data_IF_725364238129
#
_entry.id   IF_725364238129
#
_cell.length_a   1.000
_cell.length_b   1.000
_cell.length_c   1.000
_cell.angle_alpha   90.00
_cell.angle_beta   90.00
_cell.angle_gamma   90.00
#
_symmetry.space_group_name_H-M   'P 1'
#
loop_
_entity.id
_entity.type
_entity.pdbx_description
1 polymer ?
#
# COMPACT_ATOMS: atom_id res chain seq x y z
N UNK A 1 30.67 -5.84 -38.65
CA UNK A 1 29.10 -6.14 -38.15
C UNK A 1 28.63 -4.74 -38.07
N UNK A 2 27.75 -4.67 -38.90
CA UNK A 2 26.46 -3.61 -37.87
C UNK A 2 25.43 -3.51 -36.87
N UNK A 3 25.94 -3.00 -36.16
CA UNK A 3 24.51 -2.69 -34.48
C UNK A 3 23.81 -2.62 -35.05
N UNK A 4 22.55 -3.31 -34.61
CA UNK A 4 21.13 -2.76 -35.35
C UNK A 4 21.03 -1.96 -34.39
N UNK A 5 20.26 -0.87 -34.59
CA UNK A 5 19.57 -0.08 -33.46
C UNK A 5 19.01 0.17 -32.93
N UNK A 6 19.29 0.27 -31.42
CA UNK A 6 18.30 0.14 -30.26
C UNK A 6 16.94 0.77 -30.52
N UNK A 7 15.96 0.02 -30.72
CA UNK A 7 14.60 0.68 -30.67
C UNK A 7 14.32 0.90 -29.30
N UNK A 8 14.36 2.18 -28.81
CA UNK A 8 13.85 2.48 -27.83
C UNK A 8 12.51 2.19 -27.47
N UNK A 9 11.74 1.42 -26.67
CA UNK A 9 11.01 0.94 -26.28
C UNK A 9 10.37 2.37 -25.56
N UNK A 10 9.23 2.82 -26.23
CA UNK A 10 8.27 3.61 -24.85
C UNK A 10 7.35 3.48 -24.29
N UNK A 11 7.47 3.23 -23.08
CA UNK A 11 6.55 2.41 -22.02
C UNK A 11 6.15 3.46 -21.65
N UNK A 12 4.96 3.87 -21.88
CA UNK A 12 3.72 4.14 -21.93
C UNK A 12 3.01 4.35 -20.63
N UNK A 13 2.62 4.71 -19.41
CA UNK A 13 2.14 4.12 -18.56
C UNK A 13 1.02 5.20 -18.05
N UNK A 14 -0.45 4.25 -18.41
CA UNK A 14 -1.79 5.46 -17.76
C UNK A 14 -1.62 5.13 -16.17
N UNK A 15 -1.26 6.45 -15.28
CA UNK A 15 -2.08 6.08 -13.90
C UNK A 15 -3.31 6.40 -13.94
N UNK A 16 -4.09 5.70 -13.09
CA UNK A 16 -5.45 5.99 -12.48
C UNK A 16 -5.23 6.85 -10.96
N UNK A 17 -6.66 7.81 -10.77
CA UNK A 17 -6.57 7.91 -9.48
C UNK A 17 -6.44 7.07 -8.53
N UNK A 18 -5.49 7.40 -7.39
CA UNK A 18 -5.67 6.62 -6.37
C UNK A 18 -7.09 5.87 -5.07
N UNK A 19 -6.97 5.17 -4.76
CA UNK A 19 -8.33 4.32 -4.19
C UNK A 19 -7.88 4.32 -2.98
N UNK A 20 -8.80 4.57 -1.51
CA UNK A 20 -8.21 4.04 -0.89
C UNK A 20 -8.79 3.05 -0.32
N UNK A 21 -8.56 1.87 -0.35
CA UNK A 21 -9.02 0.58 0.29
C UNK A 21 -8.74 0.29 1.90
N UNK A 22 -10.36 0.37 2.37
CA UNK A 22 -10.81 -0.03 3.73
C UNK A 22 -10.41 -0.97 4.07
N UNK A 23 -10.53 -1.35 5.55
CA UNK A 23 -10.41 -2.88 6.05
C UNK A 23 -11.84 -3.18 5.64
N UNK A 24 -12.04 -4.83 5.42
CA UNK A 24 -13.07 -5.60 5.56
C UNK A 24 -13.97 -5.81 6.65
N UNK A 25 -13.08 -5.76 7.86
CA UNK A 25 -14.24 -5.35 9.18
C UNK A 25 -13.70 -4.33 9.86
N UNK A 26 -14.71 -3.63 11.18
CA UNK A 26 -14.64 -2.27 11.50
C UNK A 26 -13.80 -3.24 12.70
N UNK A 27 -12.65 -2.13 13.24
CA UNK A 27 -11.92 -2.38 14.34
C UNK A 27 -11.75 -1.63 15.28
N UNK A 28 -11.58 -1.48 16.50
CA UNK A 28 -11.32 -0.27 17.65
C UNK A 28 -10.54 0.18 17.46
N UNK A 29 -10.75 1.84 17.38
CA UNK A 29 -9.93 3.10 17.16
C UNK A 29 -8.79 2.73 18.47
N UNK A 30 -7.82 2.62 18.25
CA UNK A 30 -6.49 3.10 19.41
C UNK A 30 -5.51 4.21 18.94
N UNK A 31 -4.76 4.42 19.67
CA UNK A 31 -3.55 5.55 19.50
C UNK A 31 -2.28 4.35 20.00
N UNK A 32 -1.03 3.67 19.34
CA UNK A 32 0.10 3.06 19.35
C UNK A 32 0.97 3.54 19.12
N UNK A 33 2.18 3.86 20.49
CA UNK A 33 3.05 4.26 20.40
C UNK A 33 4.24 3.59 19.64
N UNK A 34 5.27 4.13 19.07
CA UNK A 34 5.93 3.62 18.22
C UNK A 34 7.19 3.03 19.46
N UNK A 35 7.53 2.21 18.93
CA UNK A 35 8.92 1.86 19.63
C UNK A 35 10.05 2.62 19.28
N UNK A 36 10.93 2.24 20.41
CA UNK A 36 12.04 2.69 19.67
C UNK A 36 12.89 3.16 18.63
N UNK A 37 12.66 1.56 18.31
CA UNK A 37 13.39 1.55 16.69
C UNK A 37 12.89 2.52 16.13
N UNK A 38 11.15 2.75 16.23
CA UNK A 38 10.36 2.62 14.91
C UNK A 38 10.19 4.24 15.16
N UNK A 39 10.38 4.70 16.29
CA UNK A 39 10.35 6.24 16.08
C UNK A 39 11.51 7.43 15.51
N UNK A 40 13.10 6.31 15.08
CA UNK A 40 14.18 6.70 14.65
C UNK A 40 13.75 7.82 13.26
N UNK A 41 14.10 8.85 13.37
CA UNK A 41 13.74 9.91 12.11
C UNK A 41 14.33 9.57 10.66
N UNK A 42 15.32 8.65 10.78
CA UNK A 42 15.80 8.09 9.23
C UNK A 42 14.96 6.81 8.50
N UNK A 43 14.23 6.51 9.64
CA UNK A 43 13.14 5.17 9.27
C UNK A 43 12.02 6.30 8.35
N UNK A 44 11.57 7.16 8.89
CA UNK A 44 10.65 8.25 8.40
C UNK A 44 10.77 8.42 6.35
N UNK A 45 10.91 7.20 5.69
CA UNK A 45 11.23 7.33 4.55
C UNK A 45 9.93 5.92 3.71
N UNK A 46 9.25 6.69 2.96
CA UNK A 46 8.42 6.03 1.77
C UNK A 46 9.22 4.98 0.93
N UNK A 47 9.23 3.58 1.26
CA UNK A 47 10.20 2.35 -0.18
C UNK A 47 9.07 1.62 -1.00
N UNK A 48 9.16 2.32 -2.05
CA UNK A 48 8.58 1.95 -3.34
C UNK A 48 9.09 0.38 -3.61
N UNK A 49 8.38 -0.47 -3.76
CA UNK A 49 8.45 -2.05 -3.94
C UNK A 49 7.74 -2.47 -5.43
N UNK A 50 8.38 -2.86 -6.63
CA UNK A 50 7.61 -3.44 -7.77
C UNK A 50 7.50 -4.82 -7.73
N UNK A 51 6.12 -5.56 -8.17
CA UNK A 51 6.25 -7.02 -8.28
C UNK A 51 6.09 -7.10 -9.57
N UNK A 52 6.61 -7.94 -10.53
CA UNK A 52 6.34 -7.96 -11.95
C UNK A 52 5.87 -9.70 -11.88
N UNK A 53 4.58 -9.95 -12.39
CA UNK A 53 4.43 -11.38 -12.44
C UNK A 53 3.51 -11.37 -14.07
N UNK A 54 3.81 -12.81 -14.45
CA UNK A 54 3.76 -12.95 -15.55
C UNK A 54 2.02 -13.46 -15.74
N UNK A 55 1.66 -12.58 -17.28
CA UNK A 55 0.28 -12.91 -17.69
C UNK A 55 0.04 -13.94 -17.55
N UNK A 56 -1.20 -14.84 -16.47
CA UNK A 56 -1.80 -15.82 -16.64
C UNK A 56 -2.85 -16.14 -17.23
N UNK A 57 -2.69 -16.83 -18.67
CA UNK A 57 -4.31 -16.99 -19.10
C UNK A 57 -5.71 -17.52 -18.04
N UNK A 58 -4.86 -18.18 -17.62
CA UNK A 58 -5.97 -18.98 -16.45
C UNK A 58 -6.97 -18.16 -15.78
N UNK A 59 -6.41 -17.11 -15.34
CA UNK A 59 -6.99 -15.82 -14.23
C UNK A 59 -7.88 -15.15 -15.25
N UNK A 60 -7.64 -14.58 -16.08
CA UNK A 60 -8.74 -14.03 -17.46
C UNK A 60 -9.68 -14.72 -18.01
N UNK A 61 -9.41 -16.52 -17.78
CA UNK A 61 -10.55 -17.70 -18.30
C UNK A 61 -11.39 -17.35 -17.08
N UNK A 62 -10.78 -17.10 -16.09
CA UNK A 62 -11.83 -18.02 -14.69
C UNK A 62 -12.18 -16.41 -14.01
N UNK A 63 -12.46 -15.40 -15.73
CA UNK A 63 -12.93 -13.91 -14.91
C UNK A 63 -12.38 -13.06 -13.44
N UNK A 64 -11.67 -13.33 -13.21
CA UNK A 64 -11.20 -12.51 -12.27
C UNK A 64 -10.42 -10.79 -12.50
N UNK A 65 -11.15 -10.45 -12.08
CA UNK A 65 -10.45 -8.89 -12.76
C UNK A 65 -9.57 -8.91 -11.26
N UNK A 66 -7.73 -8.48 -11.85
CA UNK A 66 -6.54 -8.12 -11.07
C UNK A 66 -6.90 -7.37 -9.72
N UNK A 67 -7.29 -5.88 -10.35
CA UNK A 67 -7.75 -4.89 -9.48
C UNK A 67 -9.05 -5.25 -8.56
N UNK A 68 -9.58 -5.40 -8.52
CA UNK A 68 -10.89 -5.86 -7.85
C UNK A 68 -10.33 -7.41 -6.97
N UNK A 69 -9.75 -8.20 -7.05
CA UNK A 69 -9.07 -9.21 -6.38
C UNK A 69 -7.54 -8.74 -5.31
N UNK A 70 -7.07 -7.05 -5.48
CA UNK A 70 -6.29 -6.94 -5.00
C UNK A 70 -7.03 -6.24 -3.68
N UNK A 71 -7.71 -5.35 -4.22
CA UNK A 71 -8.73 -4.89 -3.65
C UNK A 71 -9.34 -5.07 -2.64
N UNK A 72 -10.32 -6.31 -2.45
CA UNK A 72 -10.58 -7.44 -1.89
C UNK A 72 -9.47 -8.03 -0.59
N UNK A 73 -8.91 -8.32 -1.15
CA UNK A 73 -7.57 -9.09 -0.52
C UNK A 73 -6.52 -8.04 0.40
N UNK A 74 -6.36 -6.89 0.28
CA UNK A 74 -5.93 -6.08 0.60
C UNK A 74 -7.02 -5.88 1.72
N UNK A 75 -8.21 -5.06 1.82
CA UNK A 75 -8.88 -5.14 2.81
C UNK A 75 -9.18 -6.26 3.88
N UNK A 76 -9.08 -7.54 3.42
CA UNK A 76 -8.81 -8.57 4.44
C UNK A 76 -7.84 -8.66 4.94
N UNK A 77 -6.56 -8.37 4.78
CA UNK A 77 -5.09 -7.97 5.07
C UNK A 77 -5.09 -7.11 5.99
N UNK A 78 -5.79 -6.07 5.62
CA UNK A 78 -5.72 -4.73 6.84
C UNK A 78 -6.60 -5.24 8.12
N UNK A 79 -7.41 -5.69 8.28
CA UNK A 79 -7.74 -5.98 9.01
C UNK A 79 -6.33 -7.07 10.57
N UNK A 80 -5.60 -7.77 10.00
CA UNK A 80 -4.42 -8.20 11.16
C UNK A 80 -3.57 -7.51 10.81
N UNK A 81 -3.41 -6.73 9.77
CA UNK A 81 -2.19 -5.77 9.81
C UNK A 81 -2.88 -4.21 9.54
N UNK A 82 -3.63 -3.83 10.92
CA UNK A 82 -4.44 -2.62 11.18
C UNK A 82 -3.57 -1.13 10.86
N UNK A 83 -2.75 -1.43 11.73
CA UNK A 83 -1.86 -0.37 12.07
C UNK A 83 -1.21 -0.13 10.77
N UNK A 84 -1.03 -0.47 9.31
CA UNK A 84 -1.13 -0.13 7.94
C UNK A 84 -2.02 1.11 7.13
N UNK A 85 -3.68 0.59 8.02
CA UNK A 85 -4.27 1.14 8.05
C UNK A 85 -4.56 2.93 8.88
N UNK A 86 -3.77 3.27 9.68
CA UNK A 86 -3.48 4.25 10.58
C UNK A 86 -3.05 5.49 9.72
N UNK A 87 -2.52 6.26 10.90
CA UNK A 87 -1.97 7.57 10.64
C UNK A 87 -0.91 8.00 11.39
N UNK A 88 0.58 8.56 10.98
CA UNK A 88 1.30 8.68 11.85
C UNK A 88 1.21 10.61 12.37
N UNK A 89 0.77 10.05 13.73
CA UNK A 89 0.37 11.39 14.29
C UNK A 89 1.58 12.15 15.64
N UNK A 90 2.32 12.98 15.39
CA UNK A 90 3.25 13.54 16.59
C UNK A 90 2.53 13.96 17.56
N UNK A 91 3.31 13.71 18.91
CA UNK A 91 2.90 14.10 20.62
C UNK A 91 3.30 15.80 20.36
N UNK A 92 2.09 16.69 20.97
CA UNK A 92 2.49 17.74 20.75
C UNK A 92 3.58 18.40 22.18
N UNK A 93 3.52 17.17 23.00
CA UNK A 93 4.88 17.07 23.84
C UNK A 93 6.08 16.92 23.52
N UNK A 94 6.49 17.01 22.08
CA UNK A 94 7.70 16.43 21.62
C UNK A 94 8.52 15.25 21.55
N UNK A 95 8.23 14.27 21.66
CA UNK A 95 9.10 13.09 22.48
C UNK A 95 8.87 12.04 21.38
N UNK A 96 7.68 12.07 20.86
CA UNK A 96 7.13 10.32 20.22
C UNK A 96 6.28 10.73 19.03
N UNK A 97 6.11 8.97 17.91
CA UNK A 97 4.87 9.38 17.19
C UNK A 97 3.97 8.19 17.38
N UNK A 98 2.42 8.52 17.01
CA UNK A 98 1.63 7.42 17.20
C UNK A 98 1.43 6.98 16.24
N UNK A 99 0.65 5.80 15.67
CA UNK A 99 -0.34 5.47 15.19
C UNK A 99 -1.21 5.45 15.05
N UNK A 100 -2.64 6.21 14.50
CA UNK A 100 -3.80 6.90 14.46
C UNK A 100 -5.14 6.19 13.67
N UNK A 101 -5.60 5.49 14.16
CA UNK A 101 -6.46 4.37 13.58
C UNK A 101 -7.75 5.84 12.86
N UNK A 102 -8.00 5.72 11.81
CA UNK A 102 -8.71 6.50 11.17
C UNK A 102 -10.48 5.86 11.16
N UNK A 103 -11.71 6.78 11.22
CA UNK A 103 -12.78 6.20 10.78
C UNK A 103 -12.98 6.36 8.81
N UNK A 104 -12.71 5.54 8.56
CA UNK A 104 -13.59 6.15 6.76
C UNK A 104 -15.00 5.00 6.52
N UNK A 105 -16.16 5.88 7.57
CA UNK A 105 -17.55 5.78 7.11
C UNK A 105 -17.89 7.23 6.63
N UNK A 106 -18.24 7.34 5.28
CA UNK A 106 -19.14 7.71 4.69
C UNK A 106 -19.41 7.18 3.68
#
# INVERSE_FOLDING_TARGET
>A
MASSPRSQLAFHVKRREPEIVVLAKPIARELKKLSYIDDQEGMRSLFGLFWFYNNNDSLSKQGKEPVKVIREALGRALVYYYPLAGRLVKDPARVLWWIAMVKEHC
#
